data_IF_004059141608
#
_entry.id   IF_004059141608
#
_cell.length_a   1.000
_cell.length_b   1.000
_cell.length_c   1.000
_cell.angle_alpha   90.00
_cell.angle_beta   90.00
_cell.angle_gamma   90.00
#
_symmetry.space_group_name_H-M   'P 1'
#
loop_
_entity.id
_entity.type
_entity.pdbx_description
1 polymer ?
#
# COMPACT_ATOMS: atom_id res chain seq x y z
N UNK A 1 -22.49 -4.05 0.49
CA UNK A 1 -21.87 -4.94 0.36
C UNK A 1 -20.45 -4.31 0.92
N UNK A 2 -19.97 -5.07 1.50
CA UNK A 2 -18.36 -4.29 2.37
C UNK A 2 -17.38 -3.46 1.00
N UNK A 3 -17.63 -2.63 0.49
CA UNK A 3 -16.52 -1.68 -0.02
C UNK A 3 -15.10 -1.69 0.65
N UNK A 4 -14.49 -0.77 -0.09
CA UNK A 4 -13.16 0.32 0.89
C UNK A 4 -14.17 0.40 2.60
N UNK A 5 -13.20 -0.20 3.60
CA UNK A 5 -13.95 0.20 4.91
C UNK A 5 -14.73 1.81 4.73
N UNK A 6 -15.38 1.90 5.80
CA UNK A 6 -16.30 3.03 5.93
C UNK A 6 -15.01 4.45 6.31
N UNK A 7 -15.31 5.32 5.56
CA UNK A 7 -13.95 6.23 5.49
C UNK A 7 -13.51 6.79 6.25
N UNK A 8 -14.37 6.75 7.63
CA UNK A 8 -14.00 7.66 8.79
C UNK A 8 -13.18 5.90 9.73
N UNK A 9 -13.37 4.79 9.06
CA UNK A 9 -12.67 4.04 10.06
C UNK A 9 -10.92 4.13 9.62
N UNK A 10 -10.72 4.05 8.19
CA UNK A 10 -9.05 3.92 7.95
C UNK A 10 -8.60 5.04 8.46
N UNK A 11 -7.49 4.24 9.60
CA UNK A 11 -6.32 5.07 10.34
C UNK A 11 -4.96 5.71 9.06
N UNK A 12 -4.58 4.58 8.74
CA UNK A 12 -3.35 4.19 8.03
C UNK A 12 -3.72 3.71 6.53
N UNK A 13 -3.11 4.25 5.27
CA UNK A 13 -2.66 3.23 4.20
C UNK A 13 -1.73 2.89 3.87
N UNK A 14 -1.19 1.28 3.63
CA UNK A 14 0.25 1.70 3.59
C UNK A 14 0.05 1.26 1.67
N UNK A 15 0.47 1.97 0.80
CA UNK A 15 0.95 1.76 -0.53
C UNK A 15 2.25 1.12 -0.50
N UNK A 16 1.79 -0.07 -1.40
CA UNK A 16 2.97 -1.08 -1.87
C UNK A 16 2.97 -1.32 -3.28
N UNK A 17 3.97 -0.23 -3.77
CA UNK A 17 4.29 -0.90 -5.51
C UNK A 17 5.40 -2.06 -5.88
N UNK A 18 4.58 -2.94 -6.12
CA UNK A 18 5.46 -3.90 -7.08
C UNK A 18 5.24 -3.96 -8.48
N UNK A 19 6.67 -4.48 -9.04
CA UNK A 19 6.81 -4.53 -10.43
C UNK A 19 7.00 -6.16 -10.93
N UNK A 20 6.43 -6.60 -11.66
CA UNK A 20 6.49 -7.61 -12.22
C UNK A 20 7.41 -8.05 -13.21
N UNK A 21 8.01 -6.66 -13.80
CA UNK A 21 9.04 -7.04 -14.83
C UNK A 21 7.97 -7.22 -16.07
N UNK A 22 8.75 -7.31 -17.50
CA UNK A 22 8.08 -7.75 -18.56
C UNK A 22 7.99 -8.99 -18.86
N UNK A 23 6.19 -9.16 -19.75
CA UNK A 23 5.44 -10.67 -19.35
C UNK A 23 5.05 -10.84 -18.36
N UNK A 24 4.37 -10.82 -17.42
CA UNK A 24 4.23 -11.37 -16.41
C UNK A 24 3.38 -12.67 -16.02
N UNK A 25 2.96 -12.86 -17.19
CA UNK A 25 1.80 -14.19 -17.46
C UNK A 25 0.51 -13.71 -17.70
N UNK A 26 -0.29 -14.71 -18.10
CA UNK A 26 -1.56 -14.72 -18.46
C UNK A 26 -2.38 -14.22 -17.55
N UNK A 27 -3.19 -12.89 -17.40
CA UNK A 27 -4.23 -12.60 -16.09
C UNK A 27 -3.33 -11.94 -15.43
N UNK A 28 -1.75 -11.79 -15.85
CA UNK A 28 -1.48 -10.72 -14.52
C UNK A 28 -1.06 -9.43 -15.22
N UNK A 29 -0.82 -8.28 -14.48
CA UNK A 29 -0.35 -7.36 -14.57
C UNK A 29 0.94 -6.63 -14.41
N UNK A 30 1.67 -6.60 -15.38
CA UNK A 30 2.89 -5.43 -15.35
C UNK A 30 3.72 -5.52 -14.32
N UNK A 31 3.01 -3.84 -13.32
CA UNK A 31 2.83 -3.25 -12.08
C UNK A 31 1.40 -3.60 -11.68
N UNK A 32 1.71 -4.07 -9.82
CA UNK A 32 0.53 -3.79 -8.84
C UNK A 32 0.68 -3.20 -8.14
N UNK A 33 -0.44 -2.51 -7.59
CA UNK A 33 -0.34 -1.75 -6.52
C UNK A 33 -1.09 -2.37 -5.01
N UNK A 34 -0.32 -2.74 -4.04
CA UNK A 34 -1.00 -3.38 -3.14
C UNK A 34 -1.53 -2.24 -1.97
N UNK A 35 -2.58 -2.18 -1.45
CA UNK A 35 -2.95 -1.33 -0.49
C UNK A 35 -3.02 -2.31 0.88
N UNK A 36 -2.83 -1.81 2.16
CA UNK A 36 -2.92 -1.96 3.37
C UNK A 36 -3.16 -1.21 4.05
N UNK A 37 -4.56 -1.92 4.73
CA UNK A 37 -5.91 -0.31 5.07
C UNK A 37 -5.82 -1.12 6.82
N UNK A 38 -4.87 -0.18 7.64
CA UNK A 38 -5.53 -0.41 9.02
C UNK A 38 -6.57 1.03 9.40
N UNK A 39 -7.36 0.02 10.13
CA UNK A 39 -8.95 0.70 10.81
C UNK A 39 -9.28 0.70 11.82
N UNK A 40 -9.55 1.36 12.48
CA UNK A 40 -10.20 1.24 13.80
C UNK A 40 -9.22 1.69 15.14
N UNK A 41 -8.24 2.56 14.43
CA UNK A 41 -7.18 3.13 15.57
C UNK A 41 -5.98 1.99 16.07
N UNK A 42 -6.23 1.14 15.23
CA UNK A 42 -5.04 -0.27 15.20
C UNK A 42 -4.03 0.07 14.44
N UNK A 43 -3.23 -0.01 14.56
CA UNK A 43 -2.04 -0.32 13.98
C UNK A 43 -0.93 -1.04 13.95
N UNK A 44 -0.63 -2.27 13.47
CA UNK A 44 0.17 -2.98 14.26
C UNK A 44 0.83 -3.49 12.53
N UNK A 45 1.93 -3.34 11.99
CA UNK A 45 2.41 -2.93 10.67
C UNK A 45 2.16 -4.42 9.76
N UNK A 46 2.55 -5.84 10.67
CA UNK A 46 2.20 -6.68 9.72
C UNK A 46 0.75 -7.21 10.20
N UNK A 47 0.10 -6.57 10.67
CA UNK A 47 -1.44 -6.96 11.11
C UNK A 47 -2.70 -6.37 10.31
N UNK A 48 -2.53 -5.65 8.98
CA UNK A 48 -3.71 -5.05 8.14
C UNK A 48 -5.10 -5.17 8.43
N UNK A 49 -5.82 -4.51 8.55
CA UNK A 49 -7.40 -4.81 9.10
C UNK A 49 -7.56 -5.50 7.78
N UNK A 50 -7.14 -5.16 6.39
CA UNK A 50 -7.85 -5.40 5.14
C UNK A 50 -6.72 -5.01 4.18
N UNK A 51 -6.79 -6.09 3.62
CA UNK A 51 -5.85 -5.92 1.89
C UNK A 51 -6.25 -5.45 0.50
N UNK A 52 -6.00 -5.10 -0.25
CA UNK A 52 -6.76 -4.81 -1.89
C UNK A 52 -5.64 -4.66 -2.31
N UNK A 53 -6.03 -5.26 -3.56
CA UNK A 53 -5.05 -5.59 -4.96
C UNK A 53 -5.40 -4.97 -5.93
N UNK A 54 -4.72 -3.70 -6.57
CA UNK A 54 -5.13 -3.42 -8.08
C UNK A 54 -4.04 -3.88 -9.09
N UNK A 55 -4.56 -4.49 -10.36
CA UNK A 55 -3.62 -4.37 -11.37
C UNK A 55 -3.55 -3.20 -11.77
N UNK A 56 -2.30 -2.65 -12.41
CA UNK A 56 -2.00 -1.40 -13.21
C UNK A 56 -2.07 -1.58 -14.99
N UNK A 57 -2.74 -0.87 -15.17
CA UNK A 57 -2.93 -0.80 -16.45
C UNK A 57 -2.89 0.59 -17.08
N UNK A 58 -2.23 0.30 -18.57
CA UNK A 58 -3.11 1.56 -19.25
C UNK A 58 -4.11 2.36 -19.20
N UNK A 59 -3.94 3.74 -19.44
CA UNK A 59 -5.55 4.21 -18.80
C UNK A 59 -6.62 4.26 -20.19
N UNK A 60 -5.85 4.07 -21.28
CA UNK A 60 -6.70 3.58 -22.38
C UNK A 60 -7.64 2.32 -21.88
N UNK A 61 -6.98 1.70 -21.41
CA UNK A 61 -7.53 0.13 -20.97
C UNK A 61 -8.75 0.01 -19.89
N UNK A 62 -8.22 1.12 -19.34
CA UNK A 62 -9.47 0.93 -17.92
C UNK A 62 -10.89 1.64 -18.48
N UNK A 63 -10.47 2.55 -19.14
CA UNK A 63 -11.90 3.25 -19.88
C UNK A 63 -12.51 2.79 -20.82
N UNK A 64 -11.84 1.87 -21.94
CA UNK A 64 -12.48 0.55 -22.80
C UNK A 64 -13.09 -0.13 -22.02
N UNK A 65 -12.62 -0.63 -20.69
CA UNK A 65 -13.40 -1.74 -19.83
C UNK A 65 -14.67 -1.01 -18.86
N UNK A 66 -14.32 0.06 -18.93
CA UNK A 66 -15.58 0.64 -18.48
C UNK A 66 -16.74 1.04 -18.68
N UNK A 67 -16.77 1.41 -20.25
CA UNK A 67 -17.58 1.83 -21.73
C UNK A 67 -18.07 0.19 -21.90
N UNK A 68 -17.58 -1.29 -22.16
CA UNK A 68 -17.85 -2.40 -21.79
C UNK A 68 -18.75 -2.35 -20.82
N UNK A 69 -18.28 -2.06 -19.85
CA UNK A 69 -19.28 -2.95 -18.91
C UNK A 69 -20.49 -1.74 -18.49
N UNK A 70 -20.53 -0.58 -18.91
CA UNK A 70 -21.54 -0.03 -19.32
C UNK A 70 -22.40 -0.47 -20.34
N UNK A 71 -22.12 -0.88 -21.04
CA UNK A 71 -22.85 -1.27 -22.48
C UNK A 71 -23.02 -3.40 -22.18
N UNK A 72 -22.66 -3.82 -20.88
CA UNK A 72 -23.41 -5.27 -20.19
C UNK A 72 -24.19 -4.81 -19.07
N UNK A 73 -24.42 -3.45 -18.74
CA UNK A 73 -25.24 -3.07 -17.94
C UNK A 73 -25.03 -3.03 -16.62
N UNK A 74 -23.64 -3.65 -15.97
CA UNK A 74 -22.95 -3.54 -14.99
C UNK A 74 -22.14 -2.19 -14.65
N UNK A 75 -22.07 -1.49 -15.03
CA UNK A 75 -21.98 0.18 -14.62
C UNK A 75 -22.91 1.15 -14.83
N UNK A 76 -23.48 1.84 -13.67
CA UNK A 76 -24.28 3.06 -14.87
C UNK A 76 -23.34 4.56 -15.13
N UNK A 77 -23.97 5.05 -15.71
CA UNK A 77 -23.26 6.71 -16.23
C UNK A 77 -22.49 7.08 -15.10
N UNK A 78 -22.56 6.95 -14.19
CA UNK A 78 -22.26 8.15 -12.64
C UNK A 78 -20.82 7.35 -12.66
N UNK A 79 -20.99 6.01 -12.59
CA UNK A 79 -19.46 5.24 -12.53
C UNK A 79 -18.89 5.27 -13.73
N UNK A 80 -19.41 5.11 -14.56
CA UNK A 80 -18.38 5.69 -16.17
C UNK A 80 -18.05 6.87 -16.17
N UNK A 81 -18.53 7.93 -15.41
CA UNK A 81 -18.07 9.22 -15.38
C UNK A 81 -16.61 9.29 -14.42
N UNK A 82 -16.77 8.75 -13.41
CA UNK A 82 -15.93 8.35 -12.27
C UNK A 82 -14.39 8.04 -13.21
N UNK A 83 -14.57 7.50 -13.94
CA UNK A 83 -13.83 6.31 -14.73
C UNK A 83 -13.46 7.13 -16.07
N UNK A 84 -14.33 7.74 -16.62
CA UNK A 84 -14.15 8.93 -17.61
C UNK A 84 -12.71 9.81 -17.51
N UNK A 85 -13.40 10.60 -15.87
CA UNK A 85 -13.21 12.23 -15.18
C UNK A 85 -11.29 11.49 -14.64
N UNK A 86 -10.96 10.24 -14.30
CA UNK A 86 -9.97 9.31 -14.09
C UNK A 86 -9.28 9.21 -15.33
N UNK A 87 -9.66 8.62 -16.22
CA UNK A 87 -8.73 9.19 -17.68
C UNK A 87 -8.35 10.42 -18.00
N UNK A 88 -9.46 11.58 -17.89
CA UNK A 88 -8.81 12.67 -18.23
C UNK A 88 -7.66 13.57 -17.50
N UNK A 89 -8.04 12.78 -16.04
CA UNK A 89 -6.82 13.18 -15.23
C UNK A 89 -5.27 12.47 -15.57
N UNK A 90 -5.55 11.09 -15.65
CA UNK A 90 -4.54 10.56 -16.29
C UNK A 90 -3.55 10.87 -18.10
N UNK A 91 -4.37 11.27 -18.73
CA UNK A 91 -4.05 12.02 -19.92
C UNK A 91 -3.47 13.68 -19.56
N UNK A 92 -3.71 14.33 -18.79
CA UNK A 92 -3.32 15.25 -18.32
C UNK A 92 -1.92 14.91 -17.27
N UNK A 93 -1.93 14.05 -16.99
CA UNK A 93 -0.80 13.92 -16.39
C UNK A 93 0.46 13.37 -17.28
N UNK A 94 -0.13 12.19 -18.19
CA UNK A 94 0.73 11.92 -19.62
C UNK A 94 1.71 12.81 -20.27
N UNK A 95 0.46 13.95 -20.33
CA UNK A 95 0.85 15.58 -21.12
C UNK A 95 2.17 16.08 -20.75
N UNK A 96 2.44 16.26 -19.24
CA UNK A 96 3.34 16.41 -18.25
C UNK A 96 5.11 15.81 -18.76
N UNK A 97 5.49 17.13 -19.24
CA UNK A 97 6.69 17.03 -19.99
C UNK A 97 7.78 15.88 -18.56
N UNK A 98 7.75 15.86 -17.68
CA UNK A 98 8.40 15.52 -16.39
C UNK A 98 8.02 14.10 -16.24
N UNK A 99 6.99 13.44 -16.83
CA UNK A 99 5.96 12.16 -17.21
C UNK A 99 6.58 11.09 -17.79
N UNK A 100 7.23 9.92 -16.80
CA UNK A 100 7.71 8.85 -17.26
C UNK A 100 6.61 7.87 -17.70
N UNK A 101 5.71 7.56 -16.93
CA UNK A 101 4.71 7.17 -17.34
C UNK A 101 3.27 7.30 -16.40
N UNK A 102 2.25 6.86 -16.55
CA UNK A 102 0.73 6.67 -15.76
C UNK A 102 0.24 5.43 -16.15
N UNK A 103 -0.20 5.19 -14.90
CA UNK A 103 -1.00 4.04 -14.70
C UNK A 103 -2.25 4.00 -14.25
N UNK A 104 -3.85 3.17 -14.47
CA UNK A 104 -4.89 3.18 -13.84
C UNK A 104 -4.85 1.91 -13.18
N UNK A 105 -5.59 1.97 -12.11
CA UNK A 105 -6.00 0.44 -11.53
C UNK A 105 -7.38 0.37 -11.19
N UNK A 106 -8.24 -0.51 -10.99
CA UNK A 106 -9.64 -0.77 -10.38
C UNK A 106 -9.39 -1.48 -8.96
N UNK A 107 -9.86 -1.01 -8.36
CA UNK A 107 -10.00 -1.87 -6.89
C UNK A 107 -10.72 -3.05 -6.72
N UNK A 108 -9.70 -4.20 -6.93
CA UNK A 108 -10.13 -5.72 -6.60
C UNK A 108 -9.90 -6.04 -5.29
N UNK A 109 -11.03 -6.41 -4.66
CA UNK A 109 -11.15 -7.76 -3.39
C UNK A 109 -10.92 -9.22 -3.66
N UNK A 110 -10.01 -9.75 -3.99
CA UNK A 110 -9.79 -11.21 -4.12
C UNK A 110 -10.40 -12.36 -2.95
N UNK A 111 -10.68 -11.49 -1.94
CA UNK A 111 -11.38 -12.44 -1.16
C UNK A 111 -12.68 -12.80 -1.04
N UNK A 112 -13.31 -11.72 -1.83
CA UNK A 112 -14.80 -11.51 -2.57
C UNK A 112 -14.74 -12.02 -3.74
N UNK A 113 -14.24 -13.41 -4.51
CA UNK A 113 -14.52 -13.52 -5.86
C UNK A 113 -13.83 -12.48 -7.06
N UNK A 114 -13.02 -12.01 -6.98
CA UNK A 114 -11.97 -10.92 -7.48
C UNK A 114 -13.48 -9.51 -8.08
N UNK A 115 -13.95 -9.51 -6.91
CA UNK A 115 -14.92 -8.39 -6.81
C UNK A 115 -14.43 -6.90 -7.06
N UNK A 116 -14.71 -6.46 -8.07
CA UNK A 116 -14.47 -5.00 -8.53
C UNK A 116 -15.46 -3.70 -8.08
N UNK A 117 -14.44 -2.64 -7.01
CA UNK A 117 -15.73 -1.38 -6.90
C UNK A 117 -16.16 -0.55 -7.62
N UNK A 118 -17.27 -0.66 -7.79
CA UNK A 118 -17.28 0.71 -8.72
C UNK A 118 -17.05 2.08 -7.91
N UNK A 119 -16.60 3.19 -8.55
CA UNK A 119 -16.38 4.05 -8.33
C UNK A 119 -14.75 4.16 -6.79
N UNK A 120 -14.18 3.11 -7.36
CA UNK A 120 -12.88 3.16 -6.40
C UNK A 120 -11.48 2.73 -7.69
N UNK A 121 -10.85 3.53 -7.65
CA UNK A 121 -9.25 2.97 -8.32
C UNK A 121 -8.14 3.96 -7.91
N UNK A 122 -7.13 3.61 -8.96
CA UNK A 122 -5.92 4.23 -8.27
C UNK A 122 -5.31 4.53 -9.62
N UNK A 123 -4.51 5.88 -9.56
CA UNK A 123 -3.74 5.80 -10.06
C UNK A 123 -2.22 6.58 -9.95
N UNK A 124 -1.38 5.74 -10.36
CA UNK A 124 0.36 5.75 -10.11
C UNK A 124 0.74 6.29 -11.38
N UNK A 125 1.97 7.37 -11.16
CA UNK A 125 2.44 7.99 -12.16
C UNK A 125 3.79 8.15 -11.96
N UNK A 126 5.24 8.01 -12.63
CA UNK A 126 6.30 8.10 -12.36
C UNK A 126 6.64 9.01 -13.11
N UNK A 127 7.40 10.34 -12.28
CA UNK A 127 8.42 11.42 -13.01
C UNK A 127 9.59 10.83 -13.68
N UNK A 128 10.30 11.47 -14.41
CA UNK A 128 11.76 11.14 -14.75
C UNK A 128 12.31 11.01 -13.54
N UNK A 129 12.49 12.71 -13.19
CA UNK A 129 13.35 12.70 -12.35
C UNK A 129 12.69 12.47 -10.69
N UNK A 130 11.52 12.89 -11.00
CA UNK A 130 10.98 12.28 -9.13
C UNK A 130 10.74 11.16 -8.66
N UNK A 131 10.21 10.76 -7.32
CA UNK A 131 9.60 9.67 -6.82
C UNK A 131 8.35 9.25 -7.79
N UNK A 132 7.66 8.04 -7.19
CA UNK A 132 6.69 7.56 -7.91
C UNK A 132 5.87 8.15 -7.40
N UNK A 133 4.47 8.35 -7.29
CA UNK A 133 3.52 8.95 -7.12
C UNK A 133 2.38 7.96 -7.17
N UNK A 134 1.36 8.27 -6.11
CA UNK A 134 -0.08 7.53 -6.14
C UNK A 134 -1.00 8.22 -5.83
N UNK A 135 -2.44 7.37 -6.05
CA UNK A 135 -4.09 8.09 -5.27
C UNK A 135 -4.72 6.95 -5.29
N UNK A 136 -5.17 6.63 -4.19
CA UNK A 136 -6.66 5.87 -4.04
C UNK A 136 -7.73 6.71 -4.64
N UNK A 137 -7.98 6.90 -5.22
CA UNK A 137 -9.94 7.53 -5.28
C UNK A 137 -10.61 6.68 -4.88
N UNK A 138 -11.26 6.83 -3.73
CA UNK A 138 -12.53 6.22 -3.50
C UNK A 138 -13.54 7.09 -2.99
N UNK A 139 -14.31 6.90 -3.99
CA UNK A 139 -15.52 8.13 -3.50
C UNK A 139 -15.90 9.29 -4.17
N UNK A 140 -16.00 9.85 -2.77
CA UNK A 140 -15.48 11.73 -2.95
C UNK A 140 -14.70 11.95 -2.24
N UNK A 141 -13.61 10.58 -1.89
CA UNK A 141 -11.89 10.84 -1.61
C UNK A 141 -10.83 10.75 -2.00
N UNK A 142 -9.10 11.41 -2.33
CA UNK A 142 -8.44 10.65 -2.37
C UNK A 142 -7.46 10.48 -0.74
N UNK A 143 -6.85 9.42 -1.40
CA UNK A 143 -6.13 9.31 -0.39
C UNK A 143 -4.27 8.72 -1.07
N UNK A 144 -4.06 9.50 -0.45
CA UNK A 144 -2.10 9.60 -1.17
C UNK A 144 -1.05 9.89 0.52
N UNK A 145 0.29 8.87 0.14
CA UNK A 145 0.97 8.89 0.74
C UNK A 145 1.53 10.10 0.65
N UNK A 146 2.19 10.30 2.02
CA UNK A 146 3.19 11.65 1.58
C UNK A 146 4.40 11.99 1.04
N UNK A 147 5.08 10.68 0.92
CA UNK A 147 6.15 10.34 -0.18
C UNK A 147 6.00 8.62 -0.53
N UNK A 148 5.92 8.16 -1.95
CA UNK A 148 6.76 7.02 -1.88
C UNK A 148 7.82 7.05 -1.56
N UNK A 149 8.54 5.76 -0.86
CA UNK A 149 10.00 5.46 -0.45
C UNK A 149 10.78 4.50 -1.49
N UNK A 150 11.50 4.30 -2.25
CA UNK A 150 12.32 3.27 -2.62
C UNK A 150 12.57 1.87 -1.34
N UNK A 151 12.26 0.83 -1.79
CA UNK A 151 12.08 -0.18 -1.20
C UNK A 151 13.31 -0.58 -1.10
N UNK A 152 14.80 -0.15 -0.06
CA UNK A 152 16.47 -0.76 0.08
C UNK A 152 16.38 -2.67 -0.43
N UNK A 153 15.20 -3.17 0.65
CA UNK A 153 15.74 -4.57 0.42
C UNK A 153 14.70 -4.91 -0.17
N UNK A 154 14.52 -4.80 -1.67
CA UNK A 154 14.13 -5.52 -3.18
C UNK A 154 14.92 -5.80 -3.67
N UNK A 155 15.69 -7.18 -3.45
CA UNK A 155 16.15 -7.80 -4.44
C UNK A 155 15.56 -7.88 -5.70
N UNK A 156 16.80 -7.87 -6.63
CA UNK A 156 16.64 -7.92 -8.24
C UNK A 156 15.86 -9.40 -8.93
N UNK A 157 14.95 -9.10 -9.30
CA UNK A 157 13.76 -10.39 -9.59
C UNK A 157 13.27 -11.45 -8.42
N UNK A 158 13.64 -10.74 -7.30
CA UNK A 158 12.55 -10.79 -6.40
C UNK A 158 11.11 -10.29 -6.45
N UNK A 159 9.64 -10.92 -6.01
CA UNK A 159 8.30 -10.64 -6.38
C UNK A 159 8.12 -9.36 -4.93
N UNK A 160 9.01 -8.91 -4.12
CA UNK A 160 8.87 -7.80 -2.99
C UNK A 160 8.29 -6.69 -3.72
N UNK A 161 8.08 -5.83 -3.15
CA UNK A 161 7.47 -4.45 -3.66
C UNK A 161 8.76 -3.85 -3.80
N UNK A 162 8.72 -2.86 -4.63
CA UNK A 162 10.13 -1.94 -5.21
C UNK A 162 9.59 -0.52 -4.90
N UNK A 163 8.70 -0.04 -3.97
CA UNK A 163 8.17 1.46 -3.46
C UNK A 163 7.38 0.79 -2.58
N UNK A 164 7.31 2.18 -1.38
CA UNK A 164 6.16 2.07 -0.55
C UNK A 164 6.04 3.17 0.09
N UNK A 165 4.53 3.50 0.62
CA UNK A 165 4.18 4.81 1.10
C UNK A 165 3.25 4.93 2.03
N UNK A 166 3.06 5.64 2.98
CA UNK A 166 1.71 5.77 4.11
C UNK A 166 1.34 6.99 3.68
N UNK A 167 -0.59 6.72 3.55
CA UNK A 167 -1.37 7.96 4.16
C UNK A 167 -1.64 7.24 5.70
N UNK A 168 -0.87 8.61 6.14
CA UNK A 168 -1.15 8.25 7.78
C UNK A 168 -1.45 9.60 8.85
N UNK A 169 -2.22 9.99 8.22
CA UNK A 169 -2.62 11.47 8.84
C UNK A 169 -2.35 12.01 10.50
N UNK A 170 -2.35 10.69 11.01
CA UNK A 170 -1.90 10.44 12.61
C UNK A 170 -0.47 10.27 12.79
N UNK A 171 0.26 10.20 11.94
CA UNK A 171 1.65 9.72 12.34
C UNK A 171 1.88 8.23 13.11
N UNK A 172 0.58 7.30 13.31
CA UNK A 172 0.36 6.04 13.71
C UNK A 172 2.26 5.14 13.55
N UNK A 173 2.69 5.30 12.46
CA UNK A 173 3.69 4.65 12.09
C UNK A 173 4.42 5.28 12.43
N UNK A 174 4.89 6.49 12.31
CA UNK A 174 6.29 7.07 13.59
C UNK A 174 6.16 6.31 14.88
N UNK A 175 4.64 6.87 15.76
CA UNK A 175 4.73 6.24 16.68
C UNK A 175 4.99 4.93 16.90
N UNK A 176 4.48 4.15 16.27
CA UNK A 176 4.89 2.62 16.32
C UNK A 176 6.30 2.36 15.91
N UNK A 177 7.23 2.84 14.68
CA UNK A 177 8.59 2.90 15.72
C UNK A 177 8.97 3.41 16.63
N UNK A 178 8.90 4.50 17.16
CA UNK A 178 9.23 4.71 18.55
C UNK A 178 9.06 3.65 19.43
N UNK A 179 8.24 3.32 19.39
CA UNK A 179 7.88 2.38 20.43
C UNK A 179 8.13 0.95 20.60
N UNK A 180 8.67 0.46 19.29
CA UNK A 180 9.16 -0.60 19.30
C UNK A 180 10.86 -0.53 19.44
N UNK A 181 11.34 0.86 18.70
CA UNK A 181 12.52 1.15 19.20
C UNK A 181 13.15 1.35 20.94
N UNK A 182 12.01 1.59 21.68
CA UNK A 182 11.96 1.67 22.83
C UNK A 182 11.91 0.21 23.37
N UNK A 183 11.19 -0.35 23.21
CA UNK A 183 10.64 -1.93 23.72
C UNK A 183 12.19 -2.34 23.25
N UNK A 184 13.23 -2.50 21.82
CA UNK A 184 13.99 -3.12 21.72
C UNK A 184 15.07 -2.63 22.83
N UNK A 185 15.32 -1.47 22.78
CA UNK A 185 15.79 -0.94 23.65
C UNK A 185 16.08 -1.56 25.14
N UNK A 186 14.80 -1.57 25.92
CA UNK A 186 14.72 -2.16 26.84
C UNK A 186 15.16 -3.52 27.08
N UNK A 187 14.43 -4.29 25.60
CA UNK A 187 14.95 -5.44 25.73
C UNK A 187 16.55 -6.12 25.80
N UNK A 188 17.25 -5.25 25.07
CA UNK A 188 18.86 -5.20 25.25
C UNK A 188 19.51 -5.30 26.35
N UNK A 189 19.01 -3.76 26.96
CA UNK A 189 19.21 -3.54 28.39
C UNK A 189 19.50 -4.92 29.25
N UNK A 190 18.12 -5.41 29.35
CA UNK A 190 17.66 -6.80 29.97
C UNK A 190 18.39 -7.77 29.55
N UNK A 191 19.06 -7.78 28.27
CA UNK A 191 19.95 -9.13 28.27
C UNK A 191 21.50 -8.50 28.66
N UNK A 192 21.30 -7.41 28.29
CA UNK A 192 22.63 -6.90 29.34
C UNK A 192 22.88 -6.70 31.01
N UNK A 193 22.00 -6.78 31.87
CA UNK A 193 21.81 -7.68 32.96
C UNK A 193 21.71 -9.32 32.78
N UNK A 194 23.01 -9.98 32.79
CA UNK A 194 23.11 -11.00 33.63
C UNK A 194 24.54 -11.72 32.71
N UNK A 195 25.98 -11.15 33.21
CA UNK A 195 26.92 -11.99 33.29
C UNK A 195 27.35 -11.60 34.94
N UNK A 196 27.24 -10.25 35.87
CA UNK A 196 27.43 -10.19 36.72
C UNK A 196 26.32 -10.85 38.25
N UNK A 197 25.07 -10.48 37.94
CA UNK A 197 24.25 -11.61 38.72
C UNK A 197 24.82 -12.89 38.76
N UNK A 198 25.05 -13.67 37.48
CA UNK A 198 25.08 -15.16 37.74
C UNK A 198 26.56 -14.99 38.53
N UNK A 199 27.60 -14.59 38.24
CA UNK A 199 28.46 -14.58 39.10
C UNK A 199 28.42 -14.56 40.50
N UNK A 200 27.59 -13.00 40.70
CA UNK A 200 27.18 -13.31 42.21
C UNK A 200 26.65 -14.44 42.45
N UNK A 201 25.52 -15.10 42.89
CA UNK A 201 25.08 -16.17 42.84
C UNK A 201 25.63 -17.30 43.11
N UNK A 202 26.78 -17.76 42.28
CA UNK A 202 27.82 -18.38 42.09
C UNK A 202 28.81 -17.91 43.57
N UNK A 203 29.12 -17.25 43.58
CA UNK A 203 30.21 -16.81 45.22
C UNK A 203 29.10 -16.59 46.36
N UNK A 204 27.90 -17.09 46.49
CA UNK A 204 27.18 -16.98 47.51
C UNK A 204 27.08 -18.66 47.64
N UNK A 205 26.87 -19.28 46.57
CA UNK A 205 26.43 -20.79 46.78
C UNK A 205 28.30 -21.68 47.65
N UNK A 206 28.94 -20.83 46.65
CA UNK A 206 30.42 -21.82 47.26
C UNK A 206 30.81 -21.24 49.16
N UNK A 207 30.27 -20.18 49.17
CA UNK A 207 31.05 -19.70 50.80
C UNK A 207 29.98 -20.55 51.73
N UNK A 208 28.88 -21.43 51.55
CA UNK A 208 28.28 -22.26 52.54
C UNK A 208 28.49 -23.76 52.26
N UNK A 209 29.26 -24.06 52.02
CA UNK A 209 30.19 -25.57 51.56
C UNK A 209 30.96 -25.71 52.49
#
# INVERSE_FOLDING_TARGET
MPGVPEHDKIGVIQFQFMDNGPKPGRGKSEHVLKLELYCEGRFVIEKPTRTLTSGLYDPQAVIDWADDKVAEGKLDDAQRGFYKNLYDAAVKAINDPDTHWVKLGYIEDRTYKHYRHPGQAVMVWKKFSGPLEVALLANDRTYEPDAMIFDKYREKGSSRRVAYGFYDPFKLYDQAQAEKAFQQAAEAKAEAIDPAEAAFQRDIAGFMQ
#
